data_IF_672258244771
#
_entry.id   IF_672258244771
#
_cell.length_a   1.000
_cell.length_b   1.000
_cell.length_c   1.000
_cell.angle_alpha   90.00
_cell.angle_beta   90.00
_cell.angle_gamma   90.00
#
_symmetry.space_group_name_H-M   'P 1'
#
loop_
_entity.id
_entity.type
_entity.pdbx_description
1 polymer ?
#
# COMPACT_ATOMS: atom_id res chain seq x y z
N UNK A 1 -18.72 14.04 44.73
CA UNK A 1 -19.70 13.17 43.66
C UNK A 1 -18.35 13.73 42.55
N UNK A 2 -17.45 12.77 42.27
CA UNK A 2 -16.62 13.39 41.30
C UNK A 2 -17.27 12.67 39.98
N UNK A 3 -17.58 13.54 39.03
CA UNK A 3 -18.47 13.25 37.99
C UNK A 3 -16.87 12.63 36.97
N UNK A 4 -17.19 11.57 36.69
CA UNK A 4 -16.36 11.06 35.71
C UNK A 4 -16.72 11.20 34.53
N UNK A 5 -15.66 11.78 33.58
CA UNK A 5 -15.90 12.39 32.18
C UNK A 5 -15.66 10.99 31.36
N UNK A 6 -16.35 10.30 30.70
CA UNK A 6 -16.38 9.45 29.34
C UNK A 6 -15.87 10.54 28.49
N UNK A 7 -14.77 10.31 28.09
CA UNK A 7 -14.59 11.21 26.86
C UNK A 7 -14.81 10.15 25.75
N UNK A 8 -15.69 10.69 24.80
CA UNK A 8 -16.13 9.39 23.51
C UNK A 8 -15.62 10.85 22.73
N UNK A 9 -14.39 9.93 21.85
CA UNK A 9 -14.11 11.20 20.75
C UNK A 9 -14.59 10.85 19.78
N UNK A 10 -15.95 11.73 19.41
CA UNK A 10 -16.47 11.51 18.31
C UNK A 10 -15.51 12.15 17.03
N UNK A 11 -15.14 11.37 16.03
CA UNK A 11 -13.98 11.55 14.74
C UNK A 11 -14.18 12.87 14.30
N UNK A 12 -13.54 13.67 14.87
CA UNK A 12 -13.16 14.73 13.85
C UNK A 12 -11.65 14.65 13.07
N UNK A 13 -11.53 13.57 12.22
CA UNK A 13 -10.37 13.35 11.74
C UNK A 13 -9.41 14.17 10.83
N UNK A 14 -8.73 15.13 12.21
CA UNK A 14 -7.80 16.30 11.90
C UNK A 14 -6.61 15.29 11.15
N UNK A 15 -5.94 15.23 9.69
CA UNK A 15 -4.61 14.87 9.55
C UNK A 15 -3.89 14.85 10.52
N UNK A 16 -3.25 13.75 11.01
CA UNK A 16 -2.52 13.21 12.04
C UNK A 16 -0.79 13.68 11.39
N UNK A 17 -0.48 15.01 10.94
CA UNK A 17 1.47 14.87 10.32
C UNK A 17 1.58 14.41 11.26
N UNK A 18 2.08 12.84 11.24
CA UNK A 18 3.28 12.06 11.99
C UNK A 18 3.14 10.69 11.73
N UNK A 19 2.29 9.90 11.22
CA UNK A 19 1.84 8.70 11.91
C UNK A 19 2.65 7.57 10.68
N UNK A 20 3.16 8.07 9.57
CA UNK A 20 3.82 7.44 8.61
C UNK A 20 5.45 7.32 7.89
N UNK A 21 5.82 6.07 8.12
CA UNK A 21 7.19 6.54 7.75
C UNK A 21 7.60 7.23 6.56
N UNK A 22 8.51 7.87 6.27
CA UNK A 22 9.96 8.21 6.59
C UNK A 22 9.91 9.44 7.89
N UNK A 23 8.70 10.05 8.70
CA UNK A 23 8.89 10.84 9.47
C UNK A 23 8.83 10.31 10.88
N UNK A 24 8.34 9.13 11.62
CA UNK A 24 8.27 8.59 12.63
C UNK A 24 9.64 7.82 12.87
N UNK A 25 10.20 7.96 13.61
CA UNK A 25 11.92 7.27 14.49
C UNK A 25 11.34 5.83 14.81
N UNK A 26 9.98 5.54 14.81
CA UNK A 26 9.78 3.92 15.31
C UNK A 26 10.04 2.82 14.15
N UNK A 27 10.25 3.29 12.80
CA UNK A 27 10.78 2.46 11.77
C UNK A 27 12.07 1.99 11.35
N UNK A 28 13.02 1.24 10.53
CA UNK A 28 13.69 0.94 10.25
C UNK A 28 13.28 0.35 8.39
N UNK A 29 14.38 0.86 7.63
CA UNK A 29 14.27 0.82 6.39
C UNK A 29 14.55 -0.50 6.12
N UNK A 30 13.43 -1.57 5.20
CA UNK A 30 13.56 -3.04 4.91
C UNK A 30 13.87 -3.19 3.63
N UNK A 31 13.08 -2.11 2.67
CA UNK A 31 13.62 -2.18 1.30
C UNK A 31 13.61 -0.68 1.00
N UNK A 32 14.41 -0.47 0.19
CA UNK A 32 14.15 1.02 -0.41
C UNK A 32 14.60 0.79 -2.02
N UNK A 33 14.10 1.21 -3.11
CA UNK A 33 14.94 1.60 -4.39
C UNK A 33 13.87 2.92 -4.59
N UNK A 34 15.38 3.71 -5.04
CA UNK A 34 15.31 4.92 -5.72
C UNK A 34 15.40 5.33 -7.51
N UNK A 35 14.81 3.88 -8.30
CA UNK A 35 15.08 3.49 -9.27
C UNK A 35 16.37 4.30 -9.90
N UNK A 36 16.91 4.65 -9.19
CA UNK A 36 18.66 4.75 -9.95
C UNK A 36 19.30 4.21 -11.16
N UNK A 37 19.07 2.79 -11.15
CA UNK A 37 19.05 1.85 -12.36
C UNK A 37 18.08 0.88 -11.88
N UNK A 38 17.93 0.16 -12.87
CA UNK A 38 16.76 -1.12 -13.29
C UNK A 38 17.37 -2.27 -12.30
N UNK A 39 17.60 -2.67 -11.20
CA UNK A 39 17.86 -3.89 -10.45
C UNK A 39 16.78 -4.67 -10.80
N UNK A 40 17.52 -5.71 -11.78
CA UNK A 40 16.82 -7.33 -11.77
C UNK A 40 16.87 -8.31 -10.45
N UNK A 41 18.10 -8.08 -9.36
CA UNK A 41 17.72 -9.18 -8.72
C UNK A 41 16.77 -8.75 -7.49
N UNK A 42 16.15 -7.28 -7.52
CA UNK A 42 14.87 -6.73 -6.49
C UNK A 42 13.85 -6.66 -7.82
N UNK A 43 13.97 -7.01 -8.84
CA UNK A 43 12.46 -6.81 -9.31
C UNK A 43 12.44 -7.67 -11.08
N UNK A 44 11.50 -8.24 -10.91
CA UNK A 44 11.34 -9.04 -12.40
C UNK A 44 9.93 -8.11 -13.33
N UNK A 45 10.40 -7.96 -14.65
CA UNK A 45 9.25 -7.25 -15.55
C UNK A 45 8.74 -8.35 -16.39
N UNK A 46 7.49 -7.81 -15.84
CA UNK A 46 6.61 -8.75 -16.59
C UNK A 46 6.66 -8.81 -18.38
N UNK A 47 6.30 -9.77 -18.98
CA UNK A 47 6.60 -10.23 -20.40
C UNK A 47 5.56 -10.95 -20.94
N UNK A 48 4.89 -10.69 -21.91
CA UNK A 48 3.96 -11.66 -22.50
C UNK A 48 3.21 -12.09 -21.44
N UNK A 49 2.25 -11.01 -20.92
CA UNK A 49 1.66 -11.04 -19.22
C UNK A 49 0.44 -10.60 -19.99
N UNK A 50 -0.67 -10.95 -19.71
CA UNK A 50 -2.11 -10.21 -19.12
C UNK A 50 -2.79 -10.80 -18.14
N UNK A 51 -3.82 -9.76 -17.43
CA UNK A 51 -4.88 -10.03 -16.45
C UNK A 51 -5.77 -10.17 -17.28
N UNK A 52 -6.94 -10.58 -16.05
CA UNK A 52 -8.53 -10.84 -16.68
C UNK A 52 -8.91 -11.84 -15.59
N UNK A 53 -9.95 -12.15 -16.27
CA UNK A 53 -11.12 -13.22 -15.05
C UNK A 53 -12.21 -13.41 -16.24
N UNK A 54 -13.30 -14.01 -15.45
CA UNK A 54 -14.52 -15.06 -16.00
C UNK A 54 -15.15 -13.50 -16.66
N UNK A 55 -15.28 -12.17 -16.11
CA UNK A 55 -15.64 -11.25 -16.24
C UNK A 55 -15.11 -10.21 -17.45
N UNK A 56 -14.10 -10.24 -17.58
CA UNK A 56 -13.05 -9.71 -18.68
C UNK A 56 -11.89 -9.58 -18.73
N UNK A 57 -10.89 -9.11 -19.59
CA UNK A 57 -9.71 -9.67 -20.37
C UNK A 57 -9.18 -8.01 -20.18
N UNK A 58 -8.62 -7.29 -19.61
CA UNK A 58 -7.71 -6.37 -20.03
C UNK A 58 -6.70 -6.64 -21.36
N UNK A 59 -7.30 -5.25 -21.90
CA UNK A 59 -6.89 -5.14 -23.65
C UNK A 59 -5.36 -5.02 -23.35
N UNK A 60 -4.68 -4.40 -22.44
CA UNK A 60 -3.00 -4.78 -22.95
C UNK A 60 -2.19 -5.97 -22.70
N UNK A 61 -1.07 -6.11 -22.98
CA UNK A 61 -0.37 -6.93 -22.88
C UNK A 61 1.00 -5.92 -22.47
N UNK A 62 1.17 -7.22 -20.99
CA UNK A 62 2.25 -6.81 -19.97
C UNK A 62 4.03 -7.16 -20.84
N UNK A 63 4.85 -6.13 -21.44
CA UNK A 63 6.29 -6.37 -22.04
C UNK A 63 7.29 -5.29 -21.36
N UNK A 64 8.66 -6.21 -21.50
CA UNK A 64 9.81 -5.69 -20.58
C UNK A 64 9.98 -4.24 -20.99
N UNK A 65 10.24 -3.88 -22.31
CA UNK A 65 9.97 -2.78 -23.21
C UNK A 65 9.54 -1.40 -22.51
N UNK A 66 8.01 -1.91 -22.06
CA UNK A 66 7.13 -0.68 -21.16
C UNK A 66 7.56 -0.65 -19.75
N UNK A 67 8.27 -1.40 -19.45
CA UNK A 67 9.05 -1.04 -18.02
C UNK A 67 10.51 -0.53 -18.23
N UNK A 68 10.81 0.76 -17.62
CA UNK A 68 12.16 1.11 -18.30
C UNK A 68 12.58 2.23 -17.16
N UNK A 69 13.92 2.50 -17.10
CA UNK A 69 13.98 3.74 -16.09
C UNK A 69 14.50 4.90 -17.16
N UNK A 70 14.11 6.52 -16.98
CA UNK A 70 14.32 6.97 -17.55
C UNK A 70 14.84 8.46 -16.33
N UNK A 71 15.80 9.23 -17.02
CA UNK A 71 15.94 10.21 -16.40
C UNK A 71 14.79 11.69 -16.65
N UNK A 72 14.17 11.92 -15.43
CA UNK A 72 13.07 12.73 -15.59
C UNK A 72 13.20 14.30 -14.52
N UNK A 73 12.96 15.35 -14.78
CA UNK A 73 12.85 16.44 -13.31
C UNK A 73 14.63 16.40 -12.66
N UNK A 74 15.48 16.02 -13.08
CA UNK A 74 16.73 15.84 -12.41
C UNK A 74 16.94 14.48 -11.56
N UNK A 75 16.33 13.75 -11.96
CA UNK A 75 16.89 12.31 -11.04
C UNK A 75 16.26 11.01 -12.29
N UNK A 76 16.87 9.98 -12.45
CA UNK A 76 15.81 8.61 -12.61
C UNK A 76 14.50 8.47 -11.40
N UNK A 77 13.65 8.07 -12.68
CA UNK A 77 12.31 7.43 -12.22
C UNK A 77 12.31 6.00 -12.88
N UNK A 78 11.73 4.90 -12.70
CA UNK A 78 11.03 4.10 -13.14
C UNK A 78 9.92 4.75 -13.81
N UNK A 79 9.67 3.82 -14.97
CA UNK A 79 8.43 4.59 -15.89
C UNK A 79 7.98 3.42 -16.40
N UNK A 80 6.39 2.96 -16.32
CA UNK A 80 5.83 2.11 -16.72
C UNK A 80 4.95 3.16 -18.09
N UNK A 81 4.90 2.25 -19.31
CA UNK A 81 4.36 2.85 -20.41
C UNK A 81 3.34 2.26 -20.85
N UNK A 82 1.76 2.96 -21.12
CA UNK A 82 0.91 2.16 -21.68
C UNK A 82 1.15 2.86 -23.61
N UNK A 83 1.08 2.20 -24.56
CA UNK A 83 0.94 2.85 -25.38
C UNK A 83 -0.09 1.88 -26.45
N UNK A 84 -1.04 2.62 -27.53
CA UNK A 84 -1.43 1.33 -28.79
C UNK A 84 -1.00 0.87 -30.04
N UNK A 85 -0.64 0.07 -30.28
CA UNK A 85 -0.18 -0.42 -31.11
C UNK A 85 -1.14 -0.54 -32.94
N UNK A 86 -0.40 -0.13 -33.77
CA UNK A 86 -1.03 -0.46 -35.09
C UNK A 86 -1.21 -1.64 -35.63
N UNK A 87 -0.87 -3.10 -35.03
CA UNK A 87 -0.87 -3.97 -35.22
C UNK A 87 -1.03 -4.75 -34.28
N UNK A 88 -1.99 -6.08 -33.73
CA UNK A 88 -1.96 -6.07 -32.83
C UNK A 88 0.14 -7.25 -32.73
N UNK A 89 -0.21 -7.26 -30.89
CA UNK A 89 1.34 -8.10 -30.47
C UNK A 89 1.37 -9.20 -30.94
N UNK A 90 2.66 -9.45 -30.90
CA UNK A 90 3.23 -10.39 -32.09
C UNK A 90 3.63 -11.55 -30.65
N UNK A 91 2.89 -12.23 -30.57
CA UNK A 91 3.35 -13.38 -29.01
C UNK A 91 4.97 -14.38 -29.64
N UNK A 92 5.79 -14.04 -28.89
CA UNK A 92 7.03 -15.08 -29.18
C UNK A 92 7.05 -16.24 -28.30
N UNK A 93 5.90 -16.79 -27.66
CA UNK A 93 5.83 -18.13 -27.41
C UNK A 93 4.25 -17.99 -26.96
N UNK A 94 3.29 -18.94 -27.98
CA UNK A 94 1.98 -18.69 -27.58
C UNK A 94 1.60 -19.82 -26.44
N UNK A 95 3.01 -20.36 -26.36
CA UNK A 95 2.35 -21.59 -24.83
C UNK A 95 2.04 -21.20 -23.45
N UNK A 96 3.50 -20.10 -23.20
CA UNK A 96 3.33 -19.57 -22.38
C UNK A 96 2.01 -18.49 -21.95
N UNK A 97 1.38 -18.07 -23.10
CA UNK A 97 -0.22 -17.26 -22.94
C UNK A 97 -1.11 -18.27 -22.23
N UNK A 98 -1.09 -19.29 -22.03
CA UNK A 98 -2.53 -20.53 -21.96
C UNK A 98 -2.04 -21.17 -20.67
N UNK A 99 -2.15 -20.94 -19.19
CA UNK A 99 -1.96 -21.31 -17.90
C UNK A 99 -3.01 -22.97 -17.71
N UNK A 100 -4.00 -22.94 -18.43
CA UNK A 100 -4.81 -24.16 -18.03
C UNK A 100 -5.06 -24.44 -19.90
N UNK A 101 -4.22 -25.61 -20.14
CA UNK A 101 -4.25 -26.43 -21.39
C UNK A 101 -5.23 -25.93 -22.54
N UNK A 102 -5.04 -25.56 -23.88
CA UNK A 102 -6.21 -25.19 -25.09
C UNK A 102 -6.76 -24.40 -24.77
N UNK A 103 -7.37 -24.02 -23.51
CA UNK A 103 -8.47 -22.91 -23.43
C UNK A 103 -8.11 -21.50 -23.09
N UNK A 104 -7.45 -20.71 -24.27
CA UNK A 104 -7.18 -19.24 -24.00
C UNK A 104 -8.01 -18.58 -23.29
N UNK A 105 -8.01 -17.94 -22.38
CA UNK A 105 -9.39 -17.10 -21.68
C UNK A 105 -8.97 -15.97 -22.34
N UNK A 106 -8.01 -15.43 -23.30
CA UNK A 106 -7.32 -14.50 -23.59
C UNK A 106 -7.16 -14.31 -25.04
N UNK A 107 -8.04 -13.17 -25.64
CA UNK A 107 -7.63 -12.84 -27.33
C UNK A 107 -6.55 -12.65 -27.37
N UNK A 108 -6.43 -13.51 -29.23
CA UNK A 108 -5.56 -13.41 -29.33
C UNK A 108 -4.65 -12.03 -30.09
N UNK A 109 -5.63 -10.66 -29.86
CA UNK A 109 -5.56 -9.89 -31.05
C UNK A 109 -5.20 -8.43 -29.89
N UNK A 110 -4.35 -8.34 -29.03
CA UNK A 110 -4.14 -7.22 -27.97
C UNK A 110 -3.31 -6.11 -28.66
N UNK A 111 -3.93 -4.66 -29.45
CA UNK A 111 -3.42 -3.63 -29.33
C UNK A 111 -3.07 -2.60 -28.62
N UNK A 112 -2.69 -2.86 -27.10
CA UNK A 112 -2.04 -2.26 -26.42
C UNK A 112 -0.73 -3.01 -25.65
N UNK A 113 0.03 -2.36 -25.33
CA UNK A 113 1.02 -3.11 -24.19
C UNK A 113 1.25 -1.71 -23.51
N UNK A 114 1.63 -2.77 -22.23
CA UNK A 114 2.02 -1.89 -20.94
C UNK A 114 3.28 -2.30 -20.48
N UNK A 115 3.53 -1.60 -18.90
CA UNK A 115 4.27 -1.56 -17.92
C UNK A 115 3.82 -2.55 -16.69
N UNK A 116 4.69 -3.62 -16.24
CA UNK A 116 4.32 -4.08 -14.93
C UNK A 116 6.04 -4.66 -14.38
N UNK A 117 6.09 -4.29 -12.92
CA UNK A 117 7.21 -5.05 -12.32
C UNK A 117 6.91 -6.10 -11.02
N UNK A 118 7.51 -6.69 -10.84
CA UNK A 118 6.85 -7.56 -9.64
C UNK A 118 8.24 -7.33 -8.46
N UNK A 119 8.15 -7.65 -7.46
CA UNK A 119 9.25 -7.89 -6.66
C UNK A 119 10.02 -9.55 -6.72
N UNK A 120 11.25 -9.90 -6.95
CA UNK A 120 11.71 -11.06 -6.35
C UNK A 120 11.26 -12.29 -5.46
N UNK A 121 11.13 -11.39 -4.38
CA UNK A 121 11.08 -11.72 -2.67
C UNK A 121 9.87 -11.11 -2.58
N UNK A 122 9.33 -11.75 -1.18
CA UNK A 122 8.10 -11.90 -0.22
C UNK A 122 8.13 -10.65 0.40
N UNK A 123 7.15 -10.46 0.95
CA UNK A 123 7.26 -9.24 2.38
C UNK A 123 5.96 -9.68 2.97
N UNK A 124 6.45 -9.44 4.11
CA UNK A 124 5.52 -10.07 5.36
C UNK A 124 5.75 -8.96 6.17
N UNK A 125 4.23 -8.18 6.61
CA UNK A 125 3.90 -6.92 7.51
C UNK A 125 5.11 -5.73 7.14
N UNK A 126 4.68 -4.57 7.99
CA UNK A 126 5.00 -3.06 7.27
C UNK A 126 4.34 -2.31 6.91
N UNK A 127 5.46 -1.05 6.72
CA UNK A 127 5.04 0.13 6.50
C UNK A 127 5.62 0.01 4.30
N UNK A 128 4.39 -0.37 3.26
CA UNK A 128 4.70 0.13 2.24
C UNK A 128 4.44 0.96 1.53
N UNK A 129 5.33 1.69 0.94
CA UNK A 129 4.79 3.29 0.33
C UNK A 129 5.63 3.18 -0.87
N UNK A 130 4.74 3.99 -1.53
CA UNK A 130 5.48 4.12 -3.56
C UNK A 130 4.90 5.89 -3.47
N UNK A 131 5.86 6.40 -4.28
CA UNK A 131 5.59 7.61 -4.46
C UNK A 131 5.87 8.07 -6.21
N UNK A 132 4.36 8.51 -6.55
CA UNK A 132 4.34 8.03 -7.86
C UNK A 132 3.56 9.40 -8.33
N UNK A 133 3.70 9.74 -10.13
CA UNK A 133 2.55 10.14 -10.89
C UNK A 133 2.07 9.53 -11.39
N UNK A 134 0.29 9.07 -11.58
CA UNK A 134 0.23 8.74 -12.35
C UNK A 134 -0.21 9.43 -13.56
N UNK A 135 -0.91 8.38 -14.65
CA UNK A 135 -1.46 9.28 -15.92
C UNK A 135 -2.68 10.08 -15.70
N UNK A 136 -2.75 11.12 -16.49
CA UNK A 136 -4.51 11.70 -16.96
C UNK A 136 -4.70 10.77 -17.74
N UNK A 137 -6.45 10.70 -17.77
CA UNK A 137 -7.30 10.32 -19.23
C UNK A 137 -7.86 8.97 -18.88
N UNK A 138 -9.15 9.00 -19.38
CA UNK A 138 -10.14 8.08 -19.16
C UNK A 138 -9.18 6.67 -19.33
N UNK A 139 -10.16 5.46 -19.04
CA UNK A 139 -9.37 4.18 -19.27
C UNK A 139 -7.90 4.17 -18.58
N UNK A 140 -7.11 4.92 -18.09
CA UNK A 140 -6.42 4.19 -17.57
C UNK A 140 -6.53 3.79 -15.96
N UNK A 141 -5.95 2.49 -15.60
CA UNK A 141 -5.72 1.86 -13.85
C UNK A 141 -4.61 1.20 -13.38
N UNK A 142 -3.69 2.46 -13.18
CA UNK A 142 -2.64 2.32 -12.58
C UNK A 142 -2.96 1.38 -11.07
N UNK A 143 -1.57 0.66 -10.79
CA UNK A 143 -2.12 -0.15 -9.25
C UNK A 143 -0.71 -0.24 -8.68
N UNK A 144 -0.76 0.07 -7.54
CA UNK A 144 0.45 -0.60 -6.47
C UNK A 144 -0.34 -1.56 -5.15
N UNK A 145 -0.03 -2.75 -5.09
CA UNK A 145 -0.59 -3.63 -4.61
C UNK A 145 0.31 -5.19 -4.31
N UNK A 146 -0.26 -5.80 -3.06
CA UNK A 146 0.44 -6.84 -3.07
C UNK A 146 -0.31 -7.84 -3.32
N UNK A 147 0.07 -8.95 -3.58
CA UNK A 147 -0.40 -10.35 -4.02
C UNK A 147 0.28 -11.72 -3.49
N UNK A 148 -0.45 -12.98 -3.47
CA UNK A 148 0.06 -14.27 -3.40
C UNK A 148 1.18 -14.40 -4.78
N UNK A 149 0.92 -13.83 -5.82
CA UNK A 149 1.35 -14.09 -6.94
C UNK A 149 0.76 -15.52 -7.26
N UNK A 150 1.48 -16.08 -8.52
CA UNK A 150 0.65 -17.59 -8.96
C UNK A 150 0.78 -18.73 -8.05
N UNK A 151 1.63 -18.36 -6.95
CA UNK A 151 1.84 -19.60 -5.65
C UNK A 151 0.57 -19.11 -4.55
N UNK A 152 -0.68 -19.68 -5.19
CA UNK A 152 -1.64 -20.05 -4.92
C UNK A 152 -1.56 -21.20 -3.69
N UNK A 153 -1.75 -21.17 -2.52
CA UNK A 153 -1.26 -22.77 -1.44
C UNK A 153 -2.37 -23.80 -2.14
N UNK A 154 -2.16 -24.38 -2.00
CA UNK A 154 -3.45 -26.09 -2.45
C UNK A 154 -4.43 -25.64 -2.14
N UNK A 155 -4.88 -24.73 -1.19
CA UNK A 155 -6.17 -24.62 0.04
C UNK A 155 -6.98 -23.57 -0.58
N UNK A 156 -6.31 -22.75 -2.20
CA UNK A 156 -6.51 -21.98 -2.66
C UNK A 156 -6.83 -20.46 -2.12
N UNK A 157 -5.92 -20.21 -1.11
CA UNK A 157 -6.16 -19.30 -0.06
C UNK A 157 -5.21 -17.72 -0.93
N UNK A 158 -6.13 -17.42 -1.37
CA UNK A 158 -6.10 -15.95 -1.92
C UNK A 158 -5.80 -14.89 -1.36
N UNK A 159 -5.07 -14.07 -1.17
CA UNK A 159 -4.69 -12.74 -0.53
C UNK A 159 -4.17 -11.57 -1.14
N UNK A 160 -4.84 -10.67 -1.19
CA UNK A 160 -4.74 -9.11 -2.23
C UNK A 160 -5.09 -7.86 -1.53
N UNK A 161 -4.08 -7.23 -1.30
CA UNK A 161 -3.81 -5.94 -1.04
C UNK A 161 -3.42 -4.84 -1.70
N UNK A 162 -5.05 -4.39 -2.33
CA UNK A 162 -4.73 -3.33 -3.34
C UNK A 162 -4.38 -1.86 -2.24
N UNK A 163 -3.14 -1.42 -2.39
CA UNK A 163 -2.64 -0.25 -2.05
C UNK A 163 -3.52 1.30 -2.50
N UNK A 164 -3.23 0.78 -3.72
CA UNK A 164 -3.74 2.12 -4.50
C UNK A 164 -4.39 1.78 -5.91
N UNK A 165 -5.29 1.70 -6.04
CA UNK A 165 -6.21 1.37 -7.63
C UNK A 165 -6.49 2.81 -7.93
N UNK A 166 -5.65 3.44 -9.21
CA UNK A 166 -6.64 4.89 -9.69
C UNK A 166 -7.59 4.38 -10.65
N UNK A 167 -9.03 5.20 -10.40
CA UNK A 167 -9.71 4.46 -11.61
C UNK A 167 -9.64 5.89 -12.69
N UNK A 168 -9.04 5.61 -13.37
CA UNK A 168 -9.04 6.71 -15.08
C UNK A 168 -10.18 7.27 -15.55
N UNK A 169 -11.23 6.87 -15.18
CA UNK A 169 -12.88 7.43 -15.50
C UNK A 169 -13.50 8.43 -14.13
N UNK A 170 -12.87 8.15 -13.12
CA UNK A 170 -13.08 9.10 -11.55
C UNK A 170 -11.89 9.71 -11.42
N UNK A 171 -11.22 10.50 -12.29
CA UNK A 171 -9.69 10.89 -11.99
C UNK A 171 -9.11 12.13 -10.38
N UNK A 172 -10.64 11.70 -9.99
CA UNK A 172 -10.47 12.47 -8.68
C UNK A 172 -10.66 11.11 -7.35
N UNK A 173 -10.58 9.78 -8.17
CA UNK A 173 -10.39 8.99 -6.85
C UNK A 173 -9.47 7.90 -7.35
N UNK A 174 -9.03 7.12 -5.72
CA UNK A 174 -8.43 5.99 -5.91
C UNK A 174 -8.62 5.45 -5.03
N UNK A 175 -8.76 3.95 -4.98
CA UNK A 175 -9.51 2.91 -4.44
C UNK A 175 -8.75 2.40 -3.57
N UNK A 176 -9.10 1.82 -2.35
CA UNK A 176 -8.36 0.64 -1.88
C UNK A 176 -8.94 -0.83 -1.50
N UNK A 177 -8.26 -2.07 -2.19
CA UNK A 177 -9.24 -3.19 -1.99
C UNK A 177 -8.94 -4.29 -0.88
N UNK A 178 -9.21 -4.97 -0.76
CA UNK A 178 -8.85 -6.36 0.19
C UNK A 178 -9.66 -7.40 -0.22
N UNK A 179 -8.26 -8.20 -0.32
CA UNK A 179 -9.42 -9.83 -0.52
C UNK A 179 -8.92 -11.08 -0.09
N UNK A 180 -9.21 -11.44 0.81
CA UNK A 180 -8.94 -12.76 1.72
C UNK A 180 -10.05 -14.13 1.15
N UNK A 181 -9.67 -14.93 1.21
CA UNK A 181 -10.54 -16.31 0.60
C UNK A 181 -10.05 -17.61 0.67
N UNK A 182 -10.42 -18.55 0.92
CA UNK A 182 -10.45 -20.25 0.84
C UNK A 182 -10.82 -20.89 -0.47
N UNK A 183 -11.90 -20.02 -0.96
CA UNK A 183 -12.55 -20.65 -1.84
C UNK A 183 -12.00 -19.80 -3.40
N UNK A 184 -11.86 -20.71 -4.34
CA UNK A 184 -11.06 -20.69 -5.57
C UNK A 184 -11.98 -19.54 -6.37
N UNK A 185 -13.35 -19.94 -6.64
CA UNK A 185 -14.94 -19.38 -6.81
C UNK A 185 -14.93 -18.03 -6.47
N UNK A 186 -14.86 -17.69 -5.24
CA UNK A 186 -15.45 -16.19 -4.39
C UNK A 186 -14.34 -15.40 -4.90
N UNK A 187 -14.70 -14.35 -4.82
CA UNK A 187 -13.99 -12.67 -5.31
C UNK A 187 -14.41 -12.08 -4.18
N UNK A 188 -14.72 -11.82 -3.29
CA UNK A 188 -15.36 -11.06 -2.08
C UNK A 188 -14.39 -9.56 -2.36
N UNK A 189 -14.76 -8.65 -2.40
CA UNK A 189 -14.10 -7.86 -2.44
C UNK A 189 -14.72 -6.27 -1.37
N UNK A 190 -13.80 -6.04 -0.86
CA UNK A 190 -14.07 -5.15 0.25
C UNK A 190 -13.45 -3.43 -0.39
N UNK A 191 -13.77 -3.30 -1.82
CA UNK A 191 -13.41 -1.92 -2.31
C UNK A 191 -14.00 -0.86 -1.69
N UNK A 192 -13.26 -0.14 -1.50
CA UNK A 192 -13.74 1.55 -1.04
C UNK A 192 -12.54 2.65 -1.29
N UNK A 193 -13.42 3.74 -2.06
CA UNK A 193 -13.00 4.71 -2.79
C UNK A 193 -12.16 5.86 -2.01
N UNK A 194 -11.39 6.56 -1.96
CA UNK A 194 -10.89 7.72 -1.23
C UNK A 194 -10.48 9.11 -2.37
N UNK A 195 -10.73 9.81 -1.98
CA UNK A 195 -10.93 11.52 -2.30
C UNK A 195 -9.31 11.60 -2.99
N UNK A 196 -8.69 11.92 -3.85
CA UNK A 196 -7.58 12.31 -4.39
C UNK A 196 -7.29 12.48 -6.02
N UNK A 197 -7.20 13.72 -6.06
CA UNK A 197 -7.32 14.29 -7.27
C UNK A 197 -5.74 13.86 -8.35
N UNK A 198 -5.57 11.92 -8.02
CA UNK A 198 -4.26 12.29 -8.52
C UNK A 198 -3.86 12.78 -10.41
N UNK A 199 -4.90 13.08 -11.04
CA UNK A 199 -5.21 13.47 -12.11
C UNK A 199 -4.04 15.03 -12.04
N UNK A 200 -3.94 15.85 -11.40
CA UNK A 200 -3.38 17.01 -11.23
C UNK A 200 -2.08 17.30 -12.14
N UNK A 201 -1.38 16.64 -12.38
CA UNK A 201 0.19 16.20 -12.84
C UNK A 201 1.23 16.27 -11.96
N UNK A 202 0.59 15.95 -10.21
CA UNK A 202 1.60 15.85 -9.40
C UNK A 202 1.92 14.39 -8.84
N UNK A 203 3.10 14.09 -8.16
CA UNK A 203 3.13 13.26 -7.27
C UNK A 203 2.51 12.92 -6.10
N UNK A 204 2.40 11.97 -5.71
CA UNK A 204 1.13 11.51 -4.53
C UNK A 204 2.09 9.97 -3.93
N UNK A 205 1.79 10.01 -2.65
CA UNK A 205 2.31 9.08 -1.93
C UNK A 205 1.31 8.48 -1.47
N UNK A 206 1.26 6.89 -1.86
CA UNK A 206 0.21 6.03 -1.55
C UNK A 206 1.02 4.65 -0.68
N UNK A 207 0.34 4.33 0.38
CA UNK A 207 0.42 3.44 1.58
C UNK A 207 -0.14 2.15 2.52
N UNK A 208 0.52 1.35 2.86
CA UNK A 208 -0.33 0.38 3.86
C UNK A 208 0.76 0.17 4.55
N UNK A 209 0.13 0.18 6.19
CA UNK A 209 0.75 -0.44 6.99
C UNK A 209 -0.24 -1.23 7.02
N UNK A 210 0.65 -2.62 7.06
CA UNK A 210 -0.20 -4.15 7.30
C UNK A 210 0.55 -5.05 8.51
N UNK A 211 -0.11 -4.85 9.37
CA UNK A 211 0.68 -6.21 10.21
C UNK A 211 -0.58 -6.84 10.98
N UNK A 212 -0.16 -8.00 11.67
CA UNK A 212 -0.92 -8.69 11.80
C UNK A 212 -2.54 -8.52 12.79
N UNK A 213 -2.50 -7.25 13.29
CA UNK A 213 -3.81 -6.87 13.62
C UNK A 213 -4.78 -6.26 13.10
N UNK A 214 -4.61 -5.06 12.18
CA UNK A 214 -5.01 -4.19 11.45
C UNK A 214 -4.27 -4.02 9.98
N UNK A 215 -5.37 -3.61 8.84
CA UNK A 215 -4.56 -2.88 7.78
C UNK A 215 -5.24 -1.43 7.96
N UNK A 216 -4.08 -0.73 7.69
CA UNK A 216 -4.70 0.86 7.17
C UNK A 216 -3.77 1.10 6.14
N UNK A 217 -4.50 2.08 5.52
CA UNK A 217 -4.60 2.72 4.12
C UNK A 217 -4.34 4.04 3.91
N UNK A 218 -3.31 4.52 3.16
CA UNK A 218 -2.83 6.14 3.19
C UNK A 218 -2.73 6.98 1.86
N UNK A 219 -3.24 7.66 1.74
CA UNK A 219 -2.81 8.99 0.84
C UNK A 219 -2.47 10.60 1.07
N UNK A 220 -1.11 10.55 0.71
CA UNK A 220 -0.57 11.97 1.09
C UNK A 220 -0.10 11.60 2.79
N UNK A 221 0.03 10.06 3.19
CA UNK A 221 0.42 10.18 4.37
C UNK A 221 -0.72 10.31 5.33
N UNK A 222 -1.89 10.92 4.76
CA UNK A 222 -3.37 10.44 5.74
C UNK A 222 -3.43 9.28 5.55
N UNK A 223 -4.13 8.63 6.82
CA UNK A 223 -5.32 7.66 6.75
C UNK A 223 -6.32 7.61 6.65
N UNK A 224 -6.91 6.85 5.21
CA UNK A 224 -7.87 7.05 4.26
C UNK A 224 -8.60 5.72 5.29
N UNK A 225 -8.41 4.48 5.39
CA UNK A 225 -8.76 3.19 5.55
C UNK A 225 -8.29 2.81 6.86
N UNK A 226 -8.95 1.76 7.66
CA UNK A 226 -8.52 1.11 8.25
C UNK A 226 -9.33 -0.43 8.41
N UNK A 227 -8.71 -1.60 8.66
CA UNK A 227 -9.84 -2.64 8.21
C UNK A 227 -8.99 -3.59 9.78
N UNK A 228 -9.35 -4.42 10.31
CA UNK A 228 -9.33 -5.39 11.44
C UNK A 228 -8.27 -6.85 10.34
N UNK A 229 -7.43 -7.22 10.48
CA UNK A 229 -6.59 -7.96 9.94
C UNK A 229 -6.87 -9.78 10.13
N UNK A 230 -8.26 -9.63 10.54
CA UNK A 230 -8.80 -11.09 10.70
C UNK A 230 -10.12 -10.98 10.07
N UNK A 231 -10.67 -9.90 9.27
CA UNK A 231 -11.69 -9.54 8.25
C UNK A 231 -12.21 -11.06 8.02
N UNK A 232 -13.92 -11.27 8.33
CA UNK A 232 -14.51 -12.73 7.83
C UNK A 232 -13.59 -13.61 7.92
N UNK A 233 -12.94 -13.33 9.01
CA UNK A 233 -12.30 -14.77 10.44
C UNK A 233 -10.99 -15.19 9.50
N UNK A 234 -10.58 -14.74 8.01
CA UNK A 234 -9.37 -15.05 7.31
C UNK A 234 -8.00 -14.32 7.46
N UNK A 235 -8.28 -13.50 7.35
CA UNK A 235 -7.08 -12.00 7.15
C UNK A 235 -5.69 -12.24 6.34
N UNK A 236 -5.24 -11.52 6.18
CA UNK A 236 -4.06 -11.68 5.58
C UNK A 236 -2.57 -12.25 6.22
N UNK A 237 -2.05 -13.75 6.41
CA UNK A 237 -1.19 -13.16 6.96
C UNK A 237 0.25 -14.04 6.65
N UNK A 238 0.12 -14.52 5.13
CA UNK A 238 1.29 -15.21 4.11
C UNK A 238 2.03 -13.77 3.69
N UNK A 239 3.20 -13.94 3.20
CA UNK A 239 4.02 -13.00 2.82
C UNK A 239 3.66 -12.54 1.05
N UNK A 240 3.73 -11.55 0.90
CA UNK A 240 3.26 -11.31 -0.63
C UNK A 240 4.35 -10.60 -1.35
N UNK A 241 4.07 -10.69 -2.60
CA UNK A 241 5.06 -10.38 -3.62
C UNK A 241 4.44 -8.73 -4.13
N UNK A 242 5.29 -7.84 -4.30
CA UNK A 242 5.19 -6.14 -4.53
C UNK A 242 4.55 -6.31 -5.58
N UNK A 243 3.66 -5.73 -6.54
CA UNK A 243 3.26 -5.43 -7.76
C UNK A 243 3.07 -4.18 -7.94
N UNK A 244 3.62 -3.85 -8.92
CA UNK A 244 3.14 -2.16 -9.56
C UNK A 244 3.03 -2.61 -11.31
N UNK A 245 1.77 -2.07 -11.75
CA UNK A 245 1.45 -2.04 -13.28
C UNK A 245 0.60 -0.47 -13.85
N UNK A 246 0.44 -0.39 -14.84
CA UNK A 246 -0.34 0.66 -15.78
C UNK A 246 -1.11 -0.13 -16.61
N UNK A 247 -2.69 -0.91 -16.13
CA UNK A 247 -3.56 -1.54 -16.61
C UNK A 247 -4.34 -0.34 -17.81
N UNK A 248 -5.08 -1.22 -18.55
CA UNK A 248 -6.48 -0.34 -18.81
C UNK A 248 -7.71 -1.28 -18.83
N UNK A 249 -8.52 -0.51 -18.15
CA UNK A 249 -9.66 -1.09 -18.05
C UNK A 249 -10.57 -1.78 -18.72
N UNK A 250 -10.91 -3.07 -18.37
CA UNK A 250 -11.73 -3.93 -19.02
C UNK A 250 -12.70 -3.65 -20.14
N UNK A 251 -12.68 -3.52 -21.28
CA UNK A 251 -14.03 -2.86 -22.57
C UNK A 251 -15.35 -2.79 -21.95
N UNK A 252 -15.43 -5.12 -21.28
CA UNK A 252 -16.24 -5.27 -21.36
C UNK A 252 -17.61 -4.99 -19.90
N UNK A 253 -16.38 -4.36 -18.88
CA UNK A 253 -17.53 -3.51 -17.89
C UNK A 253 -17.66 -1.91 -18.20
N UNK A 254 -17.84 -1.93 -19.58
CA UNK A 254 -18.44 -0.67 -20.12
C UNK A 254 -18.62 0.47 -19.46
N UNK A 255 -17.03 0.90 -18.60
CA UNK A 255 -16.95 1.91 -17.64
C UNK A 255 -16.57 3.06 -18.28
N UNK A 256 -15.63 2.80 -19.18
CA UNK A 256 -15.29 4.15 -19.80
C UNK A 256 -14.78 4.20 -21.34
N UNK A 257 -14.88 4.78 -22.31
CA UNK A 257 -15.12 4.53 -23.75
C UNK A 257 -13.12 4.69 -23.83
N UNK A 258 -12.74 3.22 -24.64
CA UNK A 258 -11.09 3.87 -24.74
C UNK A 258 -11.25 4.42 -26.34
N UNK A 259 -11.72 4.70 -26.75
CA UNK A 259 -11.72 5.46 -28.12
C UNK A 259 -11.12 7.16 -28.31
N UNK A 260 -11.67 7.62 -27.01
CA UNK A 260 -11.35 8.83 -26.87
C UNK A 260 -9.61 9.13 -25.98
N UNK A 261 -8.98 8.17 -25.69
CA UNK A 261 -7.93 7.96 -25.11
C UNK A 261 -6.39 8.10 -25.70
N UNK A 262 -5.53 9.30 -25.50
CA UNK A 262 -4.51 9.58 -26.08
C UNK A 262 -3.20 8.49 -25.55
N UNK A 263 -2.15 8.23 -26.56
CA UNK A 263 -1.67 7.19 -26.09
C UNK A 263 -0.01 7.65 -26.94
N UNK A 264 0.81 7.22 -26.21
CA UNK A 264 1.33 6.67 -24.99
C UNK A 264 0.86 7.54 -23.78
N UNK A 265 0.98 7.07 -22.27
CA UNK A 265 1.07 6.96 -21.59
C UNK A 265 1.41 6.51 -20.25
N UNK A 266 2.03 7.42 -19.42
CA UNK A 266 3.03 7.21 -18.28
C UNK A 266 2.92 6.74 -16.86
N UNK A 267 3.05 6.23 -16.09
CA UNK A 267 3.01 6.11 -14.75
C UNK A 267 4.84 6.33 -14.29
N UNK A 268 5.10 7.59 -13.71
CA UNK A 268 6.27 7.93 -12.83
C UNK A 268 6.63 7.67 -11.53
N UNK A 269 7.08 6.64 -11.27
CA UNK A 269 7.64 5.90 -10.18
C UNK A 269 9.31 6.66 -9.34
N UNK A 270 8.75 7.70 -8.61
CA UNK A 270 10.52 8.13 -7.94
C UNK A 270 10.76 6.79 -7.17
N UNK A 271 9.98 6.46 -5.88
CA UNK A 271 10.49 5.21 -5.10
C UNK A 271 9.72 4.67 -4.82
N UNK A 272 10.10 3.44 -4.15
CA UNK A 272 9.70 2.43 -3.52
C UNK A 272 9.92 2.23 -1.73
N UNK A 273 9.14 2.05 -0.91
CA UNK A 273 10.08 1.82 0.45
C UNK A 273 9.30 0.90 0.98
N UNK A 274 9.79 0.11 2.11
CA UNK A 274 9.47 -0.78 2.90
C UNK A 274 10.13 -0.56 3.60
N UNK A 275 9.01 -0.86 5.55
CA UNK A 275 9.54 -0.39 6.69
C UNK A 275 9.11 -1.44 7.99
N UNK A 276 9.95 -1.39 8.57
CA UNK A 276 9.59 -2.68 9.76
C UNK A 276 9.32 -1.76 11.02
N UNK A 277 8.55 -1.73 12.12
CA UNK A 277 8.85 -1.21 13.27
C UNK A 277 10.37 -1.69 13.97
N UNK A 278 10.91 -0.81 14.78
CA UNK A 278 12.04 -1.14 15.52
C UNK A 278 11.10 -1.69 16.70
N UNK A 279 11.81 -3.13 16.97
CA UNK A 279 11.38 -3.51 18.34
C UNK A 279 12.77 -3.92 19.17
N UNK A 280 11.70 -3.86 20.49
CA UNK A 280 12.61 -4.36 21.97
C UNK A 280 11.11 -5.35 22.79
N UNK A 281 11.89 -6.45 22.27
CA UNK A 281 10.44 -7.65 22.73
C UNK A 281 10.55 -7.83 23.98
N UNK A 282 11.89 -7.48 25.13
CA UNK A 282 11.71 -7.37 26.01
C UNK A 282 11.95 -6.32 27.07
N UNK A 283 11.75 -5.03 26.16
CA UNK A 283 11.69 -3.87 26.70
C UNK A 283 10.38 -3.87 27.61
N UNK A 284 10.41 -3.15 28.72
CA UNK A 284 9.23 -2.87 29.48
C UNK A 284 9.79 -1.35 29.84
N UNK A 285 8.80 -0.61 29.48
CA UNK A 285 8.68 1.05 30.17
C UNK A 285 8.11 0.94 31.56
N UNK A 286 8.21 0.85 32.65
CA UNK A 286 7.73 1.81 34.18
C UNK A 286 7.94 3.10 34.46
N UNK A 287 7.66 3.88 34.03
CA UNK A 287 8.28 5.51 34.69
C UNK A 287 7.17 6.31 35.23
N UNK A 288 8.12 7.53 35.88
CA UNK A 288 7.05 8.06 36.76
C UNK A 288 8.03 9.41 36.37
N UNK A 289 7.36 10.65 36.31
CA UNK A 289 7.84 11.75 35.88
C UNK A 289 8.99 11.59 34.35
N UNK A 290 8.48 10.91 33.54
CA UNK A 290 8.86 10.07 32.48
C UNK A 290 9.82 11.34 31.59
N UNK A 291 10.86 11.33 31.12
CA UNK A 291 11.42 12.49 29.85
C UNK A 291 11.28 11.79 28.78
N UNK A 292 10.59 12.20 27.83
CA UNK A 292 10.04 11.66 26.56
C UNK A 292 11.47 11.82 25.48
N UNK A 293 11.67 12.93 25.79
CA UNK A 293 12.81 13.09 24.89
C UNK A 293 13.67 11.82 24.63
N UNK A 294 13.85 11.16 25.95
CA UNK A 294 14.65 9.62 26.10
C UNK A 294 14.15 8.30 25.34
N UNK A 295 12.69 8.53 24.87
CA UNK A 295 12.18 7.83 24.44
C UNK A 295 12.67 7.09 23.53
N UNK A 296 13.29 5.73 23.65
CA UNK A 296 13.71 4.60 22.27
C UNK A 296 12.67 4.11 21.83
N UNK A 297 12.25 4.95 20.97
CA UNK A 297 10.88 4.62 19.63
C UNK A 297 11.02 3.26 19.38
N UNK A 298 11.32 1.97 19.68
CA UNK A 298 10.89 1.18 19.33
C UNK A 298 9.93 0.30 20.53
N UNK A 299 8.89 -0.36 19.55
CA UNK A 299 7.82 -0.82 20.40
C UNK A 299 8.24 -1.84 21.60
N UNK A 300 7.77 -1.24 22.61
CA UNK A 300 8.46 -2.22 24.10
C UNK A 300 7.28 -3.39 24.11
N UNK A 301 7.30 -4.30 24.68
CA UNK A 301 6.60 -5.29 25.60
C UNK A 301 5.31 -5.18 26.05
N UNK A 302 6.05 -3.82 27.12
CA UNK A 302 4.77 -3.17 27.57
C UNK A 302 4.76 -1.59 28.10
N UNK A 303 4.11 -0.70 28.52
CA UNK A 303 4.49 0.43 28.79
C UNK A 303 3.57 1.02 29.82
N UNK A 304 4.34 1.45 30.83
CA UNK A 304 3.04 1.80 32.49
C UNK A 304 4.51 3.33 32.37
N UNK A 305 3.36 4.28 32.21
CA UNK A 305 3.72 5.67 32.97
C UNK A 305 2.40 6.52 33.54
N UNK A 306 3.58 7.01 34.32
CA UNK A 306 2.94 7.35 35.96
C UNK A 306 2.99 6.59 37.09
N UNK A 307 1.67 7.19 38.06
CA UNK A 307 1.51 6.46 39.51
C UNK A 307 1.37 7.72 40.28
N UNK A 308 0.84 7.57 41.47
CA UNK A 308 0.72 8.26 42.86
C UNK A 308 2.24 9.37 43.00
N UNK A 309 1.74 10.79 42.78
CA UNK A 309 2.55 11.68 42.67
C UNK A 309 3.23 11.67 41.70
N UNK A 310 2.69 11.12 40.19
CA UNK A 310 3.71 11.62 39.08
C UNK A 310 2.76 12.72 38.26
N UNK A 311 3.80 13.40 37.80
CA UNK A 311 3.03 14.45 36.58
C UNK A 311 3.98 14.39 35.47
N UNK A 312 3.31 13.60 34.18
CA UNK A 312 4.18 13.81 33.00
C UNK A 312 3.19 14.61 32.42
N UNK A 313 4.59 14.92 31.30
CA UNK A 313 3.80 16.08 30.26
C UNK A 313 4.68 15.96 29.15
N UNK A 314 4.02 15.70 28.05
CA UNK A 314 4.38 16.07 26.50
C UNK A 314 4.44 17.77 26.24
N UNK A 315 5.72 18.32 25.72
CA UNK A 315 5.94 19.37 25.67
C UNK A 315 5.35 20.18 24.32
N UNK A 316 5.31 21.47 24.42
CA UNK A 316 4.71 21.68 23.58
C UNK A 316 5.63 21.78 21.71
N UNK A 317 4.81 21.28 21.02
CA UNK A 317 5.55 21.01 19.38
C UNK A 317 6.39 19.84 19.23
N UNK A 318 5.83 19.08 20.53
CA UNK A 318 6.72 17.44 20.67
C UNK A 318 5.60 16.58 20.06
N UNK A 319 6.14 15.77 18.65
CA UNK A 319 5.51 14.35 18.46
C UNK A 319 5.93 12.99 18.94
N UNK A 320 4.90 12.53 20.03
CA UNK A 320 5.48 11.24 20.25
C UNK A 320 4.82 10.03 20.44
N UNK A 321 5.10 8.91 19.57
CA UNK A 321 4.32 7.87 19.77
C UNK A 321 4.82 6.98 20.24
N UNK A 322 3.69 6.25 21.32
CA UNK A 322 4.39 4.89 21.96
C UNK A 322 3.58 3.76 21.59
N UNK A 323 4.75 2.78 21.42
CA UNK A 323 4.29 1.45 20.44
C UNK A 323 4.59 0.33 22.04
N UNK A 324 3.68 -0.67 22.10
CA UNK A 324 3.53 -1.59 22.99
C UNK A 324 2.96 -2.91 22.15
N UNK A 325 3.19 -3.97 22.84
CA UNK A 325 2.81 -5.19 22.14
C UNK A 325 1.42 -5.46 22.91
N UNK A 326 1.52 -5.97 24.42
CA UNK A 326 0.71 -5.97 25.10
C UNK A 326 -0.46 -5.07 25.67
N UNK A 327 0.33 -3.93 26.17
CA UNK A 327 -0.16 -2.90 26.65
C UNK A 327 0.29 -1.33 27.00
N UNK A 328 -0.39 -0.62 26.66
CA UNK A 328 0.61 0.66 27.23
C UNK A 328 -0.98 1.54 28.55
N UNK A 329 -0.47 1.90 29.73
CA UNK A 329 -1.23 1.55 30.57
C UNK A 329 -0.43 3.77 31.14
N UNK A 330 -1.64 4.27 31.03
CA UNK A 330 -1.19 5.66 32.06
C UNK A 330 -1.95 5.93 33.35
N UNK A 331 -1.26 6.24 34.08
CA UNK A 331 -1.93 6.00 35.28
C UNK A 331 -1.65 7.79 36.01
N UNK A 332 -2.52 8.44 37.01
CA UNK A 332 -2.24 9.81 36.99
C UNK A 332 -2.40 10.82 36.30
N UNK A 333 -1.41 12.00 37.05
CA UNK A 333 -1.81 13.16 35.80
C UNK A 333 -0.49 13.26 34.75
N UNK A 334 -1.37 13.43 33.65
CA UNK A 334 -0.63 13.32 32.17
C UNK A 334 -1.26 14.49 31.41
N UNK A 335 -0.55 15.50 30.75
CA UNK A 335 -0.33 16.41 30.06
C UNK A 335 0.35 16.19 29.11
N UNK A 336 -0.75 16.71 27.65
CA UNK A 336 -0.20 17.05 26.42
C UNK A 336 -0.76 18.83 26.00
N UNK A 337 0.59 19.32 26.11
CA UNK A 337 1.03 21.13 25.89
C UNK A 337 0.27 21.07 24.48
N UNK A 338 -0.33 22.05 24.46
CA UNK A 338 -0.84 23.31 22.91
C UNK A 338 0.42 22.96 21.81
N UNK A 339 -0.23 21.69 20.94
CA UNK A 339 0.97 22.11 19.93
C UNK A 339 2.17 20.83 19.70
N UNK A 340 1.49 19.49 20.55
CA UNK A 340 2.12 18.77 20.80
C UNK A 340 1.08 17.84 20.31
N UNK A 341 1.67 16.49 20.36
CA UNK A 341 0.75 15.47 19.52
C UNK A 341 1.15 14.13 20.42
N UNK A 342 0.09 13.29 20.41
CA UNK A 342 0.57 11.56 21.36
C UNK A 342 -0.07 10.69 20.74
N UNK A 343 0.55 10.08 20.01
CA UNK A 343 -0.03 8.70 19.84
C UNK A 343 0.40 7.44 20.32
N UNK A 344 -0.80 6.95 20.52
CA UNK A 344 -0.69 5.45 21.41
C UNK A 344 -1.33 4.38 20.75
N UNK A 345 0.14 3.31 20.42
CA UNK A 345 -0.75 1.54 19.42
C UNK A 345 -0.21 0.88 19.99
N UNK A 346 -1.11 -0.34 20.56
CA UNK A 346 -1.06 -1.58 20.66
C UNK A 346 -1.29 -2.56 19.92
N UNK A 347 -0.02 -3.09 19.01
CA UNK A 347 -0.55 -4.39 18.62
C UNK A 347 0.54 -5.37 18.52
N UNK A 348 0.59 -6.39 17.72
CA UNK A 348 1.52 -7.26 18.01
C UNK A 348 3.07 -7.46 17.24
N UNK A 349 4.09 -7.76 17.94
CA UNK A 349 5.33 -7.90 17.21
C UNK A 349 4.72 -8.38 16.12
N UNK A 350 5.83 -7.89 15.01
CA UNK A 350 5.81 -8.29 14.09
C UNK A 350 6.25 -9.37 13.09
#
# INVERSE_FOLDING_TARGET
>A
MKQGFIIILIGLFFPTLGQNSPQDKNWDTVFQDDFSTFNTSLWYKAHNHVHGDSTGEEPQVYIQDDAYINYIDGSNKLVLRTRKLNSPYQWTNPSQHCPKGNNCWYSNNHYYTSGQISSNILYKYGYFEIYAKLPSGTVFWPAFWLWNANKIPPNCFYNEIDIMEANGCEPNWVSSNFQATFDCEERDRDAIHHTCNYSDGNYHWFGVEWNRDKITWYVDRVSVRQIPNNLWGIGIQNPLVIIINLALFPPSWNKCLLDTTLFPAYMYIDYVNIYHLKEDRTGIINACNYNFDLYDNRVKRNITIGGQGCGNTIENGKNITLRAAEFIQINGEFTVEPGAEFYMDVNEFY
#
